data_IF_615362873989
#
_entry.id   IF_615362873989
#
_cell.length_a   1.000
_cell.length_b   1.000
_cell.length_c   1.000
_cell.angle_alpha   90.00
_cell.angle_beta   90.00
_cell.angle_gamma   90.00
#
_symmetry.space_group_name_H-M   'P 1'
#
loop_
_entity.id
_entity.type
_entity.pdbx_description
1 polymer ?
#
# COMPACT_ATOMS: atom_id res chain seq x y z
N UNK A 1 -29.88 32.97 -10.69
CA UNK A 1 -29.36 31.79 -11.91
C UNK A 1 -28.14 31.82 -12.03
N UNK A 2 -27.70 31.32 -11.24
CA UNK A 2 -26.44 31.09 -11.12
C UNK A 2 -25.18 30.02 -11.76
N UNK A 3 -24.49 30.95 -12.93
CA UNK A 3 -24.10 30.02 -14.21
C UNK A 3 -22.50 29.73 -13.59
N UNK A 4 -22.79 27.65 -13.42
CA UNK A 4 -21.28 27.22 -12.83
C UNK A 4 -20.61 27.43 -14.46
N UNK A 5 -19.67 28.12 -14.76
CA UNK A 5 -18.42 28.25 -15.96
C UNK A 5 -17.66 27.28 -15.28
N UNK A 6 -17.56 26.19 -16.12
CA UNK A 6 -16.69 24.83 -16.36
C UNK A 6 -15.44 25.27 -16.88
N UNK A 7 -14.54 25.68 -16.17
CA UNK A 7 -13.22 26.47 -16.10
C UNK A 7 -12.21 25.55 -16.50
N UNK A 8 -12.14 24.89 -17.55
CA UNK A 8 -11.09 23.88 -17.47
C UNK A 8 -9.40 24.36 -17.26
N UNK A 9 -10.01 24.93 -15.76
CA UNK A 9 -8.38 25.00 -15.40
C UNK A 9 -8.22 23.83 -14.36
N UNK A 10 -8.15 22.75 -14.53
CA UNK A 10 -7.87 21.35 -13.59
C UNK A 10 -6.61 21.45 -13.37
N UNK A 11 -6.06 21.32 -12.23
CA UNK A 11 -4.50 21.54 -12.18
C UNK A 11 -4.25 19.94 -13.15
N UNK A 12 -3.14 20.16 -13.58
CA UNK A 12 -2.72 18.98 -14.04
C UNK A 12 -1.53 18.31 -12.75
N UNK A 13 -2.63 17.54 -12.41
CA UNK A 13 -1.13 17.04 -11.14
C UNK A 13 -1.14 15.72 -11.78
N UNK A 14 0.46 15.76 -12.33
CA UNK A 14 1.06 14.50 -12.35
C UNK A 14 0.45 13.11 -11.31
N UNK A 15 -0.05 11.88 -12.11
CA UNK A 15 -0.46 10.66 -11.12
C UNK A 15 0.69 10.27 -10.23
N UNK A 16 0.92 10.65 -9.52
CA UNK A 16 1.89 10.55 -8.49
C UNK A 16 1.94 9.25 -7.44
N UNK A 17 1.71 8.20 -7.41
CA UNK A 17 1.44 6.78 -6.32
C UNK A 17 2.11 7.08 -5.82
N UNK A 18 1.87 6.78 -3.82
CA UNK A 18 2.09 7.26 -2.94
C UNK A 18 2.29 4.99 -2.77
N UNK A 19 3.23 5.07 -2.12
CA UNK A 19 3.31 3.35 -1.80
C UNK A 19 3.75 3.68 -0.41
N UNK A 20 3.28 2.82 0.44
CA UNK A 20 3.21 2.45 1.92
C UNK A 20 3.38 1.61 2.23
N UNK A 21 4.74 1.15 3.70
CA UNK A 21 4.77 0.39 4.40
C UNK A 21 4.75 0.59 5.70
N UNK A 22 4.00 0.01 6.96
CA UNK A 22 4.32 0.35 7.67
C UNK A 22 4.52 -1.02 8.82
N UNK A 23 5.61 -0.79 9.78
CA UNK A 23 5.94 -2.19 10.71
C UNK A 23 4.95 -2.00 11.84
N UNK A 24 4.37 -2.35 12.11
CA UNK A 24 3.94 -2.99 12.92
C UNK A 24 4.00 -3.87 14.56
N UNK A 25 5.78 -4.15 13.93
CA UNK A 25 6.45 -4.46 15.64
C UNK A 25 6.90 -3.40 16.88
N UNK A 26 5.88 -2.40 16.71
CA UNK A 26 6.47 -1.77 17.64
C UNK A 26 5.23 -0.55 17.83
N UNK A 27 4.79 -0.05 19.05
CA UNK A 27 3.87 0.75 19.74
C UNK A 27 3.85 2.04 18.41
N UNK A 28 4.60 2.68 18.56
CA UNK A 28 4.62 3.48 17.29
C UNK A 28 5.09 3.28 16.04
N UNK A 29 4.07 2.71 15.29
CA UNK A 29 5.06 1.87 13.67
C UNK A 29 5.15 2.68 13.37
N UNK A 30 6.37 2.56 12.38
CA UNK A 30 7.50 2.84 11.62
C UNK A 30 6.80 2.64 10.32
N UNK A 31 7.26 3.54 9.56
CA UNK A 31 6.26 4.34 8.02
C UNK A 31 7.77 4.62 6.92
N UNK A 32 7.32 3.48 6.43
CA UNK A 32 8.17 3.91 5.06
C UNK A 32 7.04 4.49 3.90
N UNK A 33 7.36 5.61 3.44
CA UNK A 33 6.61 6.06 2.44
C UNK A 33 7.43 6.74 0.76
N UNK A 34 7.22 6.02 -0.34
CA UNK A 34 7.69 7.12 -1.06
C UNK A 34 6.92 6.87 -2.35
N UNK A 35 7.18 7.99 -3.29
CA UNK A 35 6.16 8.24 -4.20
C UNK A 35 7.33 7.16 -5.30
N UNK A 36 5.87 6.50 -6.14
CA UNK A 36 6.68 5.60 -7.23
C UNK A 36 5.87 6.07 -8.58
N UNK A 37 6.26 6.18 -9.96
CA UNK A 37 5.94 6.43 -10.95
C UNK A 37 5.25 5.24 -11.62
N UNK A 38 5.46 4.09 -11.55
CA UNK A 38 4.62 3.17 -12.05
C UNK A 38 4.37 1.78 -10.58
N UNK A 39 3.64 0.90 -10.54
CA UNK A 39 3.00 -0.16 -9.72
C UNK A 39 3.30 -1.50 -10.03
N UNK A 40 4.49 -1.45 -11.17
CA UNK A 40 4.60 -3.03 -11.85
C UNK A 40 5.33 -3.53 -10.64
N UNK A 41 5.19 -5.41 -10.65
CA UNK A 41 5.77 -5.91 -9.92
C UNK A 41 7.33 -5.88 -9.51
N UNK A 42 8.14 -5.25 -10.73
CA UNK A 42 9.46 -4.59 -10.97
C UNK A 42 10.01 -3.64 -9.70
N UNK A 43 9.18 -2.65 -9.84
CA UNK A 43 9.10 -1.46 -8.83
C UNK A 43 8.58 -1.82 -7.45
N UNK A 44 8.01 -2.42 -7.22
CA UNK A 44 7.68 -3.10 -5.86
C UNK A 44 8.37 -4.00 -5.47
N UNK A 45 9.29 -4.91 -5.93
CA UNK A 45 9.81 -6.15 -5.51
C UNK A 45 11.13 -5.46 -5.22
N UNK A 46 11.14 -4.36 -6.04
CA UNK A 46 12.54 -3.56 -5.22
C UNK A 46 12.61 -2.73 -4.68
N UNK A 47 11.79 -2.49 -4.28
CA UNK A 47 11.26 -1.56 -2.78
C UNK A 47 11.09 -2.42 -1.85
N UNK A 48 10.37 -3.40 -1.04
CA UNK A 48 10.42 -4.71 -0.66
C UNK A 48 11.91 -5.27 -0.52
N UNK A 49 12.96 -5.76 -1.26
CA UNK A 49 14.27 -5.84 -0.87
C UNK A 49 14.74 -5.08 -0.49
N UNK A 50 14.55 -3.73 -0.39
CA UNK A 50 15.70 -2.03 0.28
C UNK A 50 14.68 -1.83 1.24
N UNK A 51 13.75 -2.30 1.56
CA UNK A 51 12.94 -1.91 2.93
C UNK A 51 12.75 -2.64 4.26
N UNK A 52 11.95 -4.22 3.59
CA UNK A 52 11.79 -5.05 4.41
C UNK A 52 12.91 -6.21 4.69
N UNK A 53 12.82 -6.31 5.84
CA UNK A 53 13.97 -7.53 7.16
C UNK A 53 13.87 -8.56 6.11
N UNK A 54 14.56 -9.37 5.92
CA UNK A 54 14.59 -10.74 5.24
C UNK A 54 13.71 -11.65 6.44
N UNK A 55 12.96 -12.84 5.78
CA UNK A 55 12.48 -13.16 6.80
C UNK A 55 11.29 -12.58 7.69
N UNK A 56 10.82 -11.39 7.57
CA UNK A 56 9.43 -10.91 7.61
C UNK A 56 7.93 -11.33 7.57
N UNK A 57 7.10 -11.42 8.32
CA UNK A 57 5.67 -11.35 7.95
C UNK A 57 5.35 -10.31 7.11
N UNK A 58 4.39 -10.73 5.87
CA UNK A 58 3.69 -8.99 5.05
C UNK A 58 2.78 -9.58 4.97
N UNK A 59 1.59 -8.64 5.11
CA UNK A 59 0.59 -8.27 5.65
C UNK A 59 -0.18 -7.48 4.24
N UNK A 60 -0.59 -8.16 3.46
CA UNK A 60 -0.85 -7.71 1.97
C UNK A 60 -2.27 -7.75 1.28
N UNK A 61 -2.86 -6.56 0.86
CA UNK A 61 -4.23 -7.57 0.11
C UNK A 61 -3.91 -8.42 -1.36
N UNK A 62 -5.08 -8.57 -2.09
CA UNK A 62 -4.82 -9.60 -3.05
C UNK A 62 -4.75 -8.63 -4.55
N UNK A 63 -3.53 -7.86 -4.40
CA UNK A 63 -3.00 -7.25 -5.88
C UNK A 63 -1.99 -8.38 -6.53
N UNK A 64 -2.37 -8.44 -7.96
CA UNK A 64 -1.43 -9.30 -8.81
C UNK A 64 -0.23 -9.14 -8.76
N UNK A 65 -0.14 -8.10 -8.41
CA UNK A 65 1.63 -7.50 -8.53
C UNK A 65 2.40 -7.69 -7.36
N UNK A 66 1.50 -8.57 -6.40
CA UNK A 66 2.23 -9.00 -5.06
C UNK A 66 2.32 -10.54 -5.29
N UNK A 67 1.80 -11.05 -6.25
CA UNK A 67 2.32 -12.63 -6.53
C UNK A 67 3.61 -12.86 -6.88
N UNK A 68 4.19 -12.13 -7.34
CA UNK A 68 5.57 -11.92 -7.59
C UNK A 68 6.09 -12.57 -6.80
N UNK A 69 6.06 -11.91 -5.39
CA UNK A 69 6.43 -11.89 -4.04
C UNK A 69 6.30 -13.02 -3.41
N UNK A 70 4.76 -13.53 -3.12
CA UNK A 70 4.34 -15.02 -2.78
C UNK A 70 5.26 -15.84 -3.27
N UNK A 71 6.05 -16.06 -4.34
CA UNK A 71 6.98 -16.86 -4.78
C UNK A 71 8.43 -16.79 -4.54
N UNK A 72 8.71 -15.66 -3.85
CA UNK A 72 9.78 -15.34 -3.31
C UNK A 72 10.09 -16.26 -2.31
N UNK A 73 10.81 -16.75 -1.82
CA UNK A 73 11.40 -17.71 -0.68
C UNK A 73 11.95 -15.95 1.24
N UNK A 74 11.87 -15.23 0.52
CA UNK A 74 12.38 -14.66 1.44
C UNK A 74 11.51 -13.66 2.56
N UNK A 75 10.24 -14.35 2.28
CA UNK A 75 9.24 -13.22 3.34
C UNK A 75 8.06 -14.23 3.91
N UNK A 76 7.07 -14.30 4.44
CA UNK A 76 6.12 -14.89 4.67
C UNK A 76 5.09 -14.05 4.22
N UNK A 77 4.12 -14.24 3.10
CA UNK A 77 3.44 -13.60 2.41
C UNK A 77 1.34 -14.04 3.10
N UNK A 78 1.11 -12.99 3.43
CA UNK A 78 0.31 -12.95 4.08
C UNK A 78 -1.15 -12.07 3.53
N UNK A 79 -2.55 -12.17 2.63
CA UNK A 79 -3.12 -12.13 2.40
C UNK A 79 -4.80 -11.41 2.48
N UNK A 80 -5.32 -10.86 2.50
CA UNK A 80 -6.49 -10.58 2.53
C UNK A 80 -7.12 -10.14 1.32
N UNK A 81 -8.55 -11.08 1.15
CA UNK A 81 -9.13 -10.60 0.25
C UNK A 81 -10.67 -9.24 0.19
N UNK A 82 -10.21 -8.24 0.11
CA UNK A 82 -10.96 -7.57 0.51
C UNK A 82 -12.80 -7.47 0.19
N UNK A 83 -12.65 -8.16 -1.25
CA UNK A 83 -14.33 -8.89 -1.58
C UNK A 83 -15.18 -9.70 -0.75
N UNK A 84 -14.25 -10.24 0.08
CA UNK A 84 -15.05 -11.56 1.07
C UNK A 84 -14.88 -10.98 2.42
N UNK A 85 -13.79 -10.24 2.82
CA UNK A 85 -13.44 -9.92 4.09
C UNK A 85 -12.71 -8.85 4.31
N UNK A 86 -12.95 -8.24 5.62
CA UNK A 86 -11.92 -7.32 6.36
C UNK A 86 -10.55 -7.98 6.62
N UNK A 87 -11.17 -8.04 7.33
CA UNK A 87 -9.91 -9.22 8.21
C UNK A 87 -9.96 -11.00 8.25
N UNK A 88 -9.13 -11.56 7.82
CA UNK A 88 -9.23 -12.96 7.35
C UNK A 88 -9.51 -14.00 8.29
N UNK A 89 -10.85 -14.59 8.24
CA UNK A 89 -11.22 -15.70 9.02
C UNK A 89 -10.05 -17.00 9.24
N UNK A 90 -9.30 -17.20 8.89
CA UNK A 90 -8.52 -17.88 8.70
C UNK A 90 -7.66 -17.54 9.67
N UNK A 91 -6.70 -16.11 9.49
CA UNK A 91 -5.41 -16.02 10.65
C UNK A 91 -5.49 -15.19 11.27
N UNK A 92 -6.62 -14.14 10.96
CA UNK A 92 -6.39 -12.28 11.42
C UNK A 92 -5.86 -12.42 10.79
N UNK A 93 -5.38 -12.42 9.58
CA UNK A 93 -4.48 -11.45 8.72
C UNK A 93 -5.43 -9.47 8.52
N UNK A 94 -4.98 -9.01 8.42
CA UNK A 94 -5.34 -7.69 7.97
C UNK A 94 -4.82 -6.19 7.55
N UNK A 95 -4.56 -5.54 7.43
CA UNK A 95 -4.16 -4.05 6.08
C UNK A 95 -4.68 -2.79 7.21
N UNK A 96 -5.13 -3.02 7.82
CA UNK A 96 -5.73 -1.61 8.68
C UNK A 96 -5.00 -0.71 9.37
N UNK A 97 -3.61 -1.33 9.68
CA UNK A 97 -2.55 -0.18 9.80
C UNK A 97 -2.17 0.29 8.70
N UNK A 98 -1.96 -0.12 7.75
CA UNK A 98 -1.85 0.81 6.60
C UNK A 98 -2.55 1.79 5.79
N UNK A 99 -4.36 1.05 6.22
CA UNK A 99 -5.30 1.76 5.38
C UNK A 99 -5.47 3.31 6.43
N UNK A 100 -5.28 2.93 8.00
CA UNK A 100 -5.35 4.02 8.64
C UNK A 100 -3.98 5.32 8.18
N UNK A 101 -2.94 4.39 8.15
CA UNK A 101 -1.72 5.36 8.06
C UNK A 101 -2.10 6.57 6.38
N UNK A 102 -2.71 6.17 5.12
CA UNK A 102 -2.85 5.95 3.79
C UNK A 102 -3.52 7.37 4.26
N UNK A 103 -4.95 7.02 4.68
CA UNK A 103 -6.22 8.45 5.12
C UNK A 103 -5.26 9.75 5.70
N UNK A 104 -4.15 9.75 6.89
CA UNK A 104 -3.48 10.42 7.21
C UNK A 104 -2.50 11.36 6.57
N UNK A 105 -2.20 10.31 5.32
CA UNK A 105 -0.99 11.40 4.10
C UNK A 105 -2.04 11.96 3.34
N UNK A 106 -3.64 11.53 2.68
CA UNK A 106 -4.19 12.32 2.27
C UNK A 106 -4.63 13.80 2.79
N UNK A 107 -4.88 13.50 4.15
CA UNK A 107 -4.75 15.02 4.99
C UNK A 107 -3.89 16.20 5.11
N UNK A 108 -2.30 15.86 4.66
CA UNK A 108 -1.36 16.38 4.56
C UNK A 108 -1.10 16.86 3.03
N UNK A 109 -2.04 16.37 1.76
CA UNK A 109 -1.72 16.89 0.61
C UNK A 109 -3.15 18.23 0.47
#
# INVERSE_FOLDING_TARGET
>A
MYYNVKNYRGRHVMPNWAFCIVDTSYKSALRYVTLVDDRTSNTLLRIFSEVIVTASTVFSGEWREYLAFSNSSDFEDKTVCYKYNFVSPVDGTHTQNVESYNNRLKLKV
#
